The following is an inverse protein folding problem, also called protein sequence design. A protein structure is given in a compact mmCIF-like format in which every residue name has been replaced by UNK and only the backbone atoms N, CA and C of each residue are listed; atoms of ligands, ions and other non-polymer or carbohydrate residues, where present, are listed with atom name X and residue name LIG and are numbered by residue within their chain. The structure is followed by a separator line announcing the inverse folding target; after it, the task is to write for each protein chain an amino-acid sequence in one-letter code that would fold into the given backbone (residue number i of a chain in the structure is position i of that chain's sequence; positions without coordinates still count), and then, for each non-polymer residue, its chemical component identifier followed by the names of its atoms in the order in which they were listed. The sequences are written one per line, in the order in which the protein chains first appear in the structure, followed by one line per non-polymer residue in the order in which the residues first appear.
data_IF_999859988397
#
_entry.id   IF_999859988397
#
_cell.length_a   1.000
_cell.length_b   1.000
_cell.length_c   1.000
_cell.angle_alpha   90.00
_cell.angle_beta   90.00
_cell.angle_gamma   90.00
#
_symmetry.space_group_name_H-M   'P 1'
#
loop_
_entity.id
_entity.type
_entity.pdbx_description
1 polymer ?
#
# COMPACT_ATOMS: atom_id res chain seq x y z
N UNK A 1 -13.82 -42.49 -21.69
CA UNK A 1 -13.84 -41.13 -21.38
C UNK A 1 -12.00 -40.49 -21.44
N UNK A 2 -11.99 -38.97 -21.44
CA UNK A 2 -11.02 -37.94 -22.22
C UNK A 2 -10.00 -37.91 -21.13
N UNK A 3 -10.10 -38.17 -20.25
CA UNK A 3 -8.86 -38.29 -19.21
C UNK A 3 -8.06 -39.42 -19.36
N UNK A 4 -8.86 -40.36 -19.41
CA UNK A 4 -8.13 -41.97 -19.31
C UNK A 4 -7.79 -42.22 -20.81
N UNK A 5 -7.85 -41.42 -21.75
CA UNK A 5 -7.26 -41.33 -22.98
C UNK A 5 -5.86 -40.84 -22.89
N UNK A 6 -6.13 -39.44 -22.56
CA UNK A 6 -4.91 -38.74 -22.49
C UNK A 6 -4.06 -39.52 -21.26
N UNK A 7 -4.30 -39.75 -20.17
CA UNK A 7 -3.23 -40.33 -19.34
C UNK A 7 -2.74 -41.65 -20.00
N UNK A 8 -3.20 -42.14 -21.30
CA UNK A 8 -2.55 -43.26 -21.68
C UNK A 8 -1.71 -43.14 -22.56
N UNK A 9 -2.02 -42.02 -23.55
CA UNK A 9 -1.41 -41.69 -25.26
C UNK A 9 -0.57 -40.57 -24.97
N UNK A 10 -0.50 -39.76 -23.73
CA UNK A 10 -0.07 -38.69 -23.50
C UNK A 10 -0.20 -37.58 -24.58
N UNK A 11 -1.67 -37.75 -25.45
CA UNK A 11 -2.22 -36.73 -26.54
C UNK A 11 -3.64 -36.60 -25.77
N UNK A 12 -3.58 -34.89 -26.66
CA UNK A 12 -5.23 -34.99 -26.44
C UNK A 12 -5.56 -33.83 -27.88
N UNK A 13 -7.05 -35.01 -27.98
CA UNK A 13 -7.16 -34.36 -29.66
C UNK A 13 -7.80 -33.46 -29.55
N UNK A 14 -8.19 -32.98 -30.92
CA UNK A 14 -8.75 -31.28 -30.84
C UNK A 14 -10.24 -31.44 -30.15
N UNK A 15 -10.51 -32.61 -30.62
CA UNK A 15 -12.37 -32.81 -30.23
C UNK A 15 -12.68 -33.00 -28.88
N UNK A 16 -10.84 -33.01 -27.63
CA UNK A 16 -11.53 -33.35 -26.32
C UNK A 16 -11.76 -31.50 -25.75
N UNK A 17 -13.34 -31.82 -24.99
CA UNK A 17 -13.13 -30.68 -24.14
C UNK A 17 -13.97 -30.78 -22.72
N UNK A 18 -13.15 -31.81 -21.73
CA UNK A 18 -13.33 -32.35 -20.71
C UNK A 18 -12.50 -31.24 -20.08
N UNK A 19 -13.10 -30.14 -18.98
CA UNK A 19 -12.43 -29.43 -18.09
C UNK A 19 -11.34 -29.71 -17.59
N UNK A 20 -10.28 -28.56 -17.88
CA UNK A 20 -8.67 -28.95 -17.05
C UNK A 20 -8.42 -29.83 -17.98
N UNK A 21 -8.65 -30.31 -19.63
CA UNK A 21 -7.83 -31.18 -20.47
C UNK A 21 -6.73 -30.00 -21.01
N UNK A 22 -7.14 -28.81 -21.23
CA UNK A 22 -6.84 -27.67 -22.02
C UNK A 22 -5.13 -27.57 -20.77
N UNK A 23 -5.68 -26.96 -19.76
CA UNK A 23 -4.56 -26.70 -18.49
C UNK A 23 -3.61 -28.28 -18.56
N UNK A 24 -3.72 -29.24 -18.43
CA UNK A 24 -2.95 -30.49 -18.64
C UNK A 24 -2.32 -30.62 -19.89
N UNK A 25 -2.60 -30.02 -21.08
CA UNK A 25 -2.18 -29.78 -22.55
C UNK A 25 -0.91 -29.32 -22.42
N UNK A 26 -0.95 -27.79 -21.44
CA UNK A 26 0.00 -27.01 -21.55
C UNK A 26 1.22 -27.58 -20.85
N UNK A 27 0.83 -27.98 -19.52
CA UNK A 27 1.73 -28.45 -18.81
C UNK A 27 2.40 -30.06 -19.09
N UNK A 28 1.87 -31.15 -19.82
CA UNK A 28 2.38 -31.72 -20.69
C UNK A 28 3.22 -31.33 -21.33
N UNK A 29 3.00 -29.82 -22.63
CA UNK A 29 3.94 -29.88 -23.46
C UNK A 29 5.01 -28.60 -22.57
N UNK A 30 5.10 -28.38 -21.55
CA UNK A 30 6.63 -28.09 -21.14
C UNK A 30 7.10 -29.00 -20.21
N UNK A 31 6.62 -30.27 -20.05
CA UNK A 31 7.35 -31.31 -19.83
C UNK A 31 8.20 -32.40 -20.68
N UNK A 32 7.62 -32.30 -22.02
CA UNK A 32 7.68 -32.55 -23.07
C UNK A 32 9.12 -31.64 -24.07
N UNK A 33 9.59 -30.17 -22.97
CA UNK A 33 10.30 -29.40 -23.59
C UNK A 33 12.17 -30.12 -23.56
N UNK A 34 12.74 -30.31 -24.14
CA UNK A 34 14.39 -30.27 -23.73
C UNK A 34 14.81 -29.90 -22.60
N UNK A 35 15.48 -30.58 -21.89
CA UNK A 35 16.08 -30.33 -21.06
C UNK A 35 16.58 -28.85 -20.61
N UNK A 36 17.41 -28.44 -21.40
CA UNK A 36 17.91 -26.61 -21.61
C UNK A 36 16.37 -25.69 -21.69
N UNK A 37 15.67 -25.89 -22.94
CA UNK A 37 14.21 -25.15 -22.61
C UNK A 37 13.49 -25.12 -21.48
N UNK A 38 13.25 -26.75 -21.27
CA UNK A 38 12.71 -26.66 -19.73
C UNK A 38 13.28 -25.52 -18.82
N UNK A 39 14.49 -26.03 -18.89
CA UNK A 39 15.53 -25.19 -17.47
C UNK A 39 15.66 -23.69 -17.39
N UNK A 40 15.35 -23.23 -18.92
CA UNK A 40 15.29 -21.82 -19.52
C UNK A 40 13.99 -21.00 -18.91
N UNK A 41 12.72 -22.08 -19.28
CA UNK A 41 11.24 -21.77 -18.94
C UNK A 41 11.21 -21.10 -17.18
N UNK A 42 11.55 -22.61 -16.67
CA UNK A 42 11.42 -22.21 -15.50
C UNK A 42 12.60 -21.17 -14.25
N UNK A 43 13.38 -20.77 -15.19
CA UNK A 43 13.98 -19.80 -14.41
C UNK A 43 13.28 -18.59 -14.75
N UNK A 44 12.82 -18.43 -16.01
CA UNK A 44 11.56 -17.30 -16.45
C UNK A 44 10.51 -17.14 -15.31
N UNK A 45 10.04 -18.28 -15.09
CA UNK A 45 8.94 -18.34 -14.20
C UNK A 45 9.38 -17.69 -13.34
N UNK A 46 11.06 -18.21 -12.33
CA UNK A 46 11.14 -17.73 -11.46
C UNK A 46 12.04 -16.42 -11.54
N UNK A 47 11.81 -15.93 -11.69
CA UNK A 47 12.10 -13.79 -12.33
C UNK A 47 10.70 -13.45 -12.47
N UNK A 48 9.93 -13.63 -13.31
CA UNK A 48 8.55 -13.17 -12.93
C UNK A 48 7.98 -13.22 -11.22
N UNK A 49 8.54 -14.62 -10.79
CA UNK A 49 7.57 -14.82 -9.89
C UNK A 49 8.33 -13.63 -8.20
N UNK A 50 9.89 -13.34 -8.29
CA UNK A 50 10.58 -12.55 -8.12
C UNK A 50 10.10 -11.43 -8.08
N UNK A 51 10.11 -10.39 -9.30
CA UNK A 51 9.47 -9.59 -9.89
C UNK A 51 8.29 -9.15 -9.22
N UNK A 52 7.43 -10.08 -9.27
CA UNK A 52 5.82 -9.76 -8.54
C UNK A 52 6.35 -9.53 -6.83
N UNK A 53 6.62 -10.45 -6.53
CA UNK A 53 6.97 -10.69 -4.76
C UNK A 53 7.66 -9.48 -4.69
N UNK A 54 8.60 -8.89 -5.54
CA UNK A 54 9.59 -7.40 -5.26
C UNK A 54 8.19 -6.07 -5.16
N UNK A 55 7.25 -6.01 -6.16
CA UNK A 55 6.54 -5.56 -6.41
C UNK A 55 5.36 -5.16 -4.80
N UNK A 56 4.68 -6.22 -5.02
CA UNK A 56 4.34 -6.52 -4.01
C UNK A 56 4.49 -6.20 -2.59
N UNK A 57 5.66 -6.08 -2.34
CA UNK A 57 6.42 -6.05 -0.93
C UNK A 57 6.83 -4.47 -1.06
N UNK A 58 7.25 -4.23 -2.07
CA UNK A 58 7.87 -1.96 -2.07
C UNK A 58 6.43 -1.54 -1.47
N UNK A 59 5.62 -1.72 -2.58
CA UNK A 59 4.01 -1.15 -2.64
C UNK A 59 3.33 -1.68 -1.09
N UNK A 60 3.72 -2.49 -0.60
CA UNK A 60 3.07 -3.19 1.13
C UNK A 60 3.63 -2.12 1.91
N UNK A 61 4.82 -2.16 1.91
CA UNK A 61 6.35 -1.20 2.63
C UNK A 61 5.87 -0.02 2.39
N UNK A 62 5.66 0.50 1.36
CA UNK A 62 5.41 2.26 1.10
C UNK A 62 3.99 2.32 1.53
N UNK A 63 2.55 1.25 1.56
CA UNK A 63 1.64 1.81 2.13
C UNK A 63 1.55 2.34 3.30
N UNK A 64 1.94 1.08 4.03
CA UNK A 64 2.43 1.04 5.29
C UNK A 64 3.10 2.31 6.05
N UNK A 65 4.04 2.80 5.49
CA UNK A 65 5.05 3.85 6.13
C UNK A 65 4.22 5.30 5.93
N UNK A 66 3.62 5.19 4.33
CA UNK A 66 2.51 6.38 4.13
C UNK A 66 1.90 6.55 5.06
N UNK A 67 1.14 5.57 5.97
CA UNK A 67 -0.06 6.01 6.36
C UNK A 67 0.44 6.23 8.03
N UNK A 68 1.45 5.59 8.48
CA UNK A 68 2.37 5.96 9.77
C UNK A 68 2.64 7.59 9.66
N UNK A 69 3.24 7.92 8.46
CA UNK A 69 3.93 9.42 8.24
C UNK A 69 2.53 10.24 8.48
N UNK A 70 1.77 9.85 7.50
CA UNK A 70 0.05 10.37 7.30
C UNK A 70 -0.55 10.44 8.90
N UNK A 71 -0.54 9.58 9.05
CA UNK A 71 -1.16 9.88 11.14
C UNK A 71 -0.43 10.47 11.68
N UNK A 72 0.88 10.39 11.93
CA UNK A 72 1.66 11.15 12.94
C UNK A 72 1.87 12.66 12.25
N UNK A 73 1.75 12.60 11.19
CA UNK A 73 1.39 14.61 10.49
C UNK A 73 0.17 15.01 10.80
N UNK A 74 -0.87 14.42 10.75
CA UNK A 74 -2.34 14.32 11.35
C UNK A 74 -2.58 14.87 12.56
N UNK A 75 -1.84 14.38 13.44
CA UNK A 75 -2.26 14.19 14.91
C UNK A 75 -1.47 15.20 15.59
N UNK A 76 0.10 15.53 15.29
CA UNK A 76 0.79 16.63 15.62
C UNK A 76 -0.32 18.10 14.87
N UNK A 77 -0.03 18.13 13.40
CA UNK A 77 -1.19 19.18 13.21
C UNK A 77 -2.70 19.37 13.71
N UNK A 78 -3.25 18.28 14.09
CA UNK A 78 -4.14 18.31 14.77
C UNK A 78 -4.20 18.99 16.05
N UNK A 79 -3.26 18.75 17.19
CA UNK A 79 -2.87 19.15 18.30
C UNK A 79 -2.70 20.80 18.52
N UNK A 80 -1.83 21.17 16.91
CA UNK A 80 -0.79 22.51 16.99
C UNK A 80 -2.40 23.20 17.18
N UNK A 81 -3.25 22.93 15.54
CA UNK A 81 -4.24 23.79 15.22
C UNK A 81 -5.58 23.81 16.85
N UNK A 82 -5.42 22.53 17.15
CA UNK A 82 -6.40 22.66 18.18
C UNK A 82 -5.82 23.60 19.83
N UNK A 83 -4.82 24.09 20.25
CA UNK A 83 -4.07 24.73 21.11
C UNK A 83 -4.37 25.80 20.24
N UNK A 84 -4.19 26.56 19.05
CA UNK A 84 -4.22 27.95 18.05
C UNK A 84 -5.71 27.97 18.60
N UNK A 85 -6.63 27.27 18.38
CA UNK A 85 -8.12 27.53 18.29
C UNK A 85 -8.52 27.82 20.11
N UNK A 86 -8.10 27.18 20.91
CA UNK A 86 -8.35 26.82 22.47
C UNK A 86 -7.62 28.37 22.67
N UNK A 87 -6.48 28.83 22.28
CA UNK A 87 -5.64 29.92 22.80
C UNK A 87 -6.58 31.28 21.94
N UNK A 88 -7.19 31.43 20.87
CA UNK A 88 -8.04 32.56 20.19
C UNK A 88 -9.78 32.03 20.90
N UNK A 89 -9.64 31.49 21.02
CA UNK A 89 -10.79 31.69 22.35
C UNK A 89 -10.58 32.12 23.83
N UNK A 90 -9.31 31.79 24.08
CA UNK A 90 -9.61 32.36 25.63
C UNK A 90 -8.99 33.93 25.44
N UNK A 91 -8.08 34.27 24.66
CA UNK A 91 -7.68 35.43 24.22
C UNK A 91 -8.70 36.57 23.97
N UNK A 92 -10.27 35.95 24.23
CA UNK A 92 -11.18 37.48 24.63
C UNK A 92 -11.18 37.41 25.76
N UNK A 93 -11.10 36.93 27.36
CA UNK A 93 -11.32 36.88 28.54
C UNK A 93 -10.01 36.33 29.10
N UNK A 94 -9.30 36.24 28.62
CA UNK A 94 -8.11 35.31 29.56
C UNK A 94 -6.60 36.06 28.78
N UNK A 95 -5.41 36.93 29.82
CA UNK A 95 -4.75 37.47 29.66
C UNK A 95 -3.82 36.17 28.77
N UNK A 96 -2.71 36.87 28.05
CA UNK A 96 -1.51 36.31 27.12
C UNK A 96 -1.20 35.43 27.54
N UNK A 97 -0.60 36.12 29.10
CA UNK A 97 0.52 34.84 29.91
C UNK A 97 -0.05 33.62 30.39
N UNK A 98 -1.32 33.80 31.07
CA UNK A 98 -1.98 32.41 31.37
C UNK A 98 -2.56 31.78 30.30
N UNK A 99 -2.87 32.36 29.19
CA UNK A 99 -2.99 31.21 27.71
C UNK A 99 -1.22 31.06 27.58
N UNK A 100 -0.66 31.26 27.72
CA UNK A 100 0.94 31.25 27.30
C UNK A 100 0.65 29.43 27.74
N UNK A 101 0.39 29.43 29.65
CA UNK A 101 0.73 28.44 30.54
C UNK A 101 -0.35 27.74 29.96
N UNK A 102 -1.05 27.36 29.97
CA UNK A 102 -2.41 26.68 29.66
C UNK A 102 -2.31 25.83 28.36
N UNK A 103 -1.86 26.45 27.61
CA UNK A 103 -1.67 25.70 25.63
C UNK A 103 -0.62 25.34 25.43
N UNK A 104 0.57 26.09 25.97
CA UNK A 104 1.78 25.38 26.17
C UNK A 104 2.68 26.22 24.34
N UNK A 105 1.83 26.92 24.22
CA UNK A 105 2.10 28.31 23.22
C UNK A 105 2.83 29.53 23.56
N UNK A 106 3.67 29.98 22.98
CA UNK A 106 4.95 30.87 23.15
C UNK A 106 3.75 32.10 22.81
N UNK A 107 4.08 33.17 23.96
CA UNK A 107 3.68 34.72 23.94
C UNK A 107 3.76 35.30 22.40
N UNK A 108 4.54 35.22 21.56
CA UNK A 108 4.75 35.40 20.46
C UNK A 108 3.77 34.79 19.20
N UNK A 109 3.30 33.46 19.27
CA UNK A 109 2.63 33.24 18.95
C UNK A 109 0.40 33.18 19.42
N UNK A 110 0.54 33.57 20.61
CA UNK A 110 -0.60 34.15 20.75
C UNK A 110 -0.74 35.56 20.39
N UNK A 111 0.42 36.41 20.07
CA UNK A 111 0.16 37.76 19.82
C UNK A 111 -0.26 37.96 18.38
N UNK A 112 0.46 36.47 17.50
CA UNK A 112 0.28 36.70 16.07
C UNK A 112 -1.61 36.32 15.66
N UNK A 113 -1.65 35.71 16.70
CA UNK A 113 -3.24 35.10 16.60
C UNK A 113 -3.61 36.00 16.76
N UNK A 114 -4.06 37.22 17.65
CA UNK A 114 -4.43 38.63 17.82
C UNK A 114 -4.61 39.52 16.68
N UNK A 115 -3.43 39.25 15.88
CA UNK A 115 -3.07 40.19 14.99
C UNK A 115 -4.19 39.74 13.29
N UNK A 116 -4.21 38.54 13.49
CA UNK A 116 -4.86 37.75 12.24
C UNK A 116 -6.86 38.12 12.69
N UNK A 117 -7.34 38.44 13.62
CA UNK A 117 -8.27 39.12 14.42
C UNK A 117 -9.10 40.11 13.86
N UNK A 118 -7.51 41.27 13.37
CA UNK A 118 -8.59 42.77 12.59
C UNK A 118 -8.26 42.60 10.84
N UNK A 119 -9.83 41.97 10.51
CA UNK A 119 -10.07 42.63 9.51
C UNK A 119 -10.28 44.16 9.38
N UNK A 120 -9.76 45.23 8.18
CA UNK A 120 -9.91 46.48 8.05
C UNK A 120 -11.75 46.87 8.47
#
# INVERSE_FOLDING_TARGET
DQWIYFLKNEEIKEEFNAQGLTQAKRELDILKLPELERAAYERYQDDLHYQASMVESSYTVGTIDGKKEGLAQGLEQGIEQGKKEIAREMLKTIDVQTISVITGLTEAEILALKEDRTPE
#
